data_IF_912672191398
#
_entry.id   IF_912672191398
#
_cell.length_a   1.000
_cell.length_b   1.000
_cell.length_c   1.000
_cell.angle_alpha   90.00
_cell.angle_beta   90.00
_cell.angle_gamma   90.00
#
_symmetry.space_group_name_H-M   'P 1'
#
loop_
_entity.id
_entity.type
_entity.pdbx_description
1 polymer ?
#
# COMPACT_ATOMS: atom_id res chain seq x y z
N UNK A 1 -20.08 -3.55 -7.77
CA UNK A 1 -18.77 -3.44 -6.99
C UNK A 1 -17.22 -2.70 -7.68
N UNK A 2 -16.91 -2.14 -6.44
CA UNK A 2 -15.86 -1.23 -6.60
C UNK A 2 -14.38 -2.03 -7.12
N UNK A 3 -13.92 -1.48 -8.04
CA UNK A 3 -12.65 -2.03 -8.62
C UNK A 3 -11.49 -2.29 -7.94
N UNK A 4 -11.09 -2.79 -7.29
CA UNK A 4 -9.19 -2.37 -6.71
C UNK A 4 -8.19 -2.65 -7.18
N UNK A 5 -7.42 -1.79 -7.04
CA UNK A 5 -6.19 -1.77 -7.41
C UNK A 5 -5.04 -2.08 -6.25
N UNK A 6 -3.99 -3.04 -6.07
CA UNK A 6 -3.50 -3.45 -5.56
C UNK A 6 -1.65 -2.89 -5.98
N UNK A 7 -1.38 -1.74 -5.65
CA UNK A 7 -0.43 -1.20 -5.71
C UNK A 7 1.13 -1.24 -5.20
N UNK A 8 2.02 -2.15 -5.85
CA UNK A 8 3.38 -2.72 -5.24
C UNK A 8 4.33 -2.17 -5.82
N UNK A 9 5.47 -1.00 -5.14
CA UNK A 9 6.45 -0.72 -5.74
C UNK A 9 7.59 -1.80 -6.07
N UNK A 10 8.52 -2.21 -6.77
CA UNK A 10 9.22 -2.81 -6.82
C UNK A 10 10.40 -2.26 -7.32
N UNK A 11 11.32 -2.65 -6.77
CA UNK A 11 13.40 -2.28 -7.37
C UNK A 11 14.32 -3.33 -6.48
N UNK A 12 14.80 -3.76 -7.74
CA UNK A 12 15.26 -5.21 -7.41
C UNK A 12 14.95 -6.32 -6.49
N UNK A 13 13.62 -6.88 -6.73
CA UNK A 13 13.20 -7.64 -6.22
C UNK A 13 12.48 -8.99 -7.08
N UNK A 14 13.63 -9.50 -7.68
CA UNK A 14 13.36 -10.89 -8.96
C UNK A 14 13.27 -11.69 -7.93
N UNK A 15 13.67 -12.19 -6.52
CA UNK A 15 13.87 -13.17 -6.01
C UNK A 15 12.19 -13.49 -5.06
N UNK A 16 11.40 -12.13 -4.99
CA UNK A 16 10.36 -12.36 -4.65
C UNK A 16 9.05 -12.09 -5.05
N UNK A 17 9.44 -11.52 -6.04
CA UNK A 17 8.08 -11.17 -7.02
C UNK A 17 7.02 -12.05 -7.40
N UNK A 18 7.42 -13.24 -8.35
CA UNK A 18 6.82 -14.46 -8.44
C UNK A 18 5.65 -14.66 -7.29
N UNK A 19 6.58 -14.89 -5.99
CA UNK A 19 5.90 -15.24 -4.58
C UNK A 19 4.61 -13.95 -3.94
N UNK A 20 4.99 -12.40 -4.26
CA UNK A 20 4.08 -11.81 -4.23
C UNK A 20 3.04 -11.87 -4.77
N UNK A 21 3.53 -11.81 -6.51
CA UNK A 21 2.44 -12.04 -7.51
C UNK A 21 1.10 -13.04 -6.81
N UNK A 22 1.47 -14.44 -6.64
CA UNK A 22 0.47 -15.34 -6.05
C UNK A 22 -0.36 -15.14 -5.02
N UNK A 23 0.64 -14.84 -3.88
CA UNK A 23 -0.37 -14.24 -2.62
C UNK A 23 -1.42 -13.33 -2.99
N UNK A 24 -0.71 -12.03 -3.62
CA UNK A 24 -1.99 -10.65 -4.08
C UNK A 24 -2.98 -11.47 -5.15
N UNK A 25 -3.00 -12.52 -5.68
CA UNK A 25 -3.50 -12.84 -6.79
C UNK A 25 -4.85 -13.57 -5.68
N UNK A 26 -4.23 -14.90 -5.27
CA UNK A 26 -4.88 -15.15 -3.97
C UNK A 26 -5.85 -14.69 -3.59
N UNK A 27 -5.61 -13.16 -3.05
CA UNK A 27 -6.10 -12.14 -2.19
C UNK A 27 -6.78 -11.84 -2.77
N UNK A 28 -7.03 -11.35 -4.52
CA UNK A 28 -8.19 -10.94 -5.55
C UNK A 28 -9.12 -12.14 -5.64
N UNK A 29 -8.59 -13.12 -5.95
CA UNK A 29 -9.76 -14.25 -5.88
C UNK A 29 -10.57 -14.55 -4.68
N UNK A 30 -10.07 -14.37 -3.55
CA UNK A 30 -10.69 -14.80 -2.01
C UNK A 30 -11.78 -13.59 -2.48
N UNK A 31 -11.80 -12.05 -1.91
CA UNK A 31 -12.25 -10.57 -2.59
C UNK A 31 -13.28 -11.07 -3.33
N UNK A 32 -13.06 -11.64 -4.84
CA UNK A 32 -14.14 -11.34 -5.83
C UNK A 32 -14.87 -12.31 -5.67
N UNK A 33 -14.55 -14.00 -5.17
CA UNK A 33 -15.00 -15.17 -4.96
C UNK A 33 -16.45 -14.46 -3.51
N UNK A 34 -16.23 -13.90 -2.64
CA UNK A 34 -16.82 -13.04 -1.32
C UNK A 34 -18.08 -11.72 -2.22
N UNK A 35 -17.90 -11.46 -3.21
CA UNK A 35 -18.35 -10.61 -3.97
C UNK A 35 -18.04 -9.17 -3.00
N UNK A 36 -16.76 -9.13 -2.84
CA UNK A 36 -16.25 -6.97 -1.96
C UNK A 36 -16.03 -6.93 -3.38
N UNK A 37 -15.38 -7.09 -3.83
CA UNK A 37 -14.85 -6.03 -5.48
C UNK A 37 -15.12 -7.26 -6.89
N UNK A 38 -14.92 -6.12 -7.43
CA UNK A 38 -15.44 -6.11 -9.16
C UNK A 38 -14.40 -6.95 -9.90
N UNK A 39 -14.45 -8.23 -10.32
CA UNK A 39 -13.80 -9.46 -11.05
C UNK A 39 -12.88 -8.59 -11.52
N UNK A 40 -12.60 -7.45 -12.40
CA UNK A 40 -11.49 -6.74 -13.00
C UNK A 40 -10.58 -5.97 -11.82
N UNK A 41 -10.36 -6.18 -11.17
CA UNK A 41 -9.68 -5.88 -9.93
C UNK A 41 -8.19 -6.50 -10.39
N UNK A 42 -7.03 -5.75 -9.81
CA UNK A 42 -5.63 -6.13 -10.05
C UNK A 42 -4.52 -5.75 -9.99
N UNK A 43 -3.69 -5.82 -9.82
CA UNK A 43 -1.92 -5.68 -9.07
C UNK A 43 -1.52 -5.23 -10.05
N UNK A 44 -0.93 -3.52 -9.58
CA UNK A 44 -0.31 -2.67 -10.41
C UNK A 44 1.30 -2.85 -9.74
N UNK A 45 2.27 -3.52 -10.54
CA UNK A 45 3.66 -3.40 -10.01
C UNK A 45 4.64 -2.32 -10.69
N UNK A 46 5.04 -1.93 -9.81
CA UNK A 46 5.63 -0.27 -10.31
C UNK A 46 7.17 -0.56 -10.06
N UNK A 47 7.67 -0.68 -11.52
CA UNK A 47 8.93 -1.17 -11.56
C UNK A 47 10.07 0.67 -11.42
N UNK A 48 10.54 0.59 -10.37
CA UNK A 48 11.46 1.93 -9.87
C UNK A 48 13.27 1.41 -10.94
N UNK A 49 12.70 1.26 -12.07
CA UNK A 49 14.19 1.28 -12.86
C UNK A 49 15.19 0.04 -11.79
N UNK A 50 14.48 -0.80 -11.80
CA UNK A 50 15.48 -2.19 -11.92
C UNK A 50 16.64 -2.37 -12.49
N UNK A 51 17.77 -3.49 -11.90
CA UNK A 51 18.64 -3.63 -13.21
C UNK A 51 19.06 -4.93 -12.93
N UNK A 52 18.19 -6.02 -11.97
CA UNK A 52 17.88 -7.48 -12.36
C UNK A 52 16.65 -7.65 -13.31
N UNK A 53 16.28 -9.03 -12.96
CA UNK A 53 15.20 -9.34 -13.84
C UNK A 53 13.68 -9.20 -12.92
N UNK A 54 13.76 -8.53 -12.33
CA UNK A 54 12.27 -7.46 -11.63
C UNK A 54 11.26 -7.44 -13.00
N UNK A 55 11.29 -6.55 -14.41
CA UNK A 55 10.86 -6.55 -14.81
C UNK A 55 10.52 -7.48 -15.97
N UNK A 56 11.32 -8.34 -16.12
CA UNK A 56 11.10 -9.85 -16.88
C UNK A 56 9.79 -9.86 -16.53
N UNK A 57 9.71 -10.61 -14.81
CA UNK A 57 9.36 -11.18 -14.59
C UNK A 57 7.66 -10.44 -14.32
N UNK A 58 7.85 -8.82 -14.02
CA UNK A 58 6.36 -8.59 -14.52
C UNK A 58 5.86 -8.68 -15.39
N UNK A 59 6.40 -8.30 -16.94
CA UNK A 59 5.66 -9.01 -18.16
C UNK A 59 5.96 -10.36 -17.95
N UNK A 60 6.21 -11.60 -17.83
CA UNK A 60 6.08 -12.61 -17.98
C UNK A 60 4.01 -12.85 -16.70
N UNK A 61 4.72 -12.31 -15.22
CA UNK A 61 3.25 -12.76 -14.82
C UNK A 61 2.07 -11.93 -15.61
N UNK A 62 1.87 -11.00 -15.91
CA UNK A 62 0.87 -9.69 -16.71
C UNK A 62 0.76 -11.16 -18.10
N UNK A 63 1.49 -11.71 -18.84
CA UNK A 63 1.27 -12.65 -19.88
C UNK A 63 0.20 -13.61 -19.51
N UNK A 64 0.67 -13.95 -18.38
CA UNK A 64 0.00 -15.22 -17.51
C UNK A 64 -1.09 -15.35 -17.18
N UNK A 65 -0.96 -14.15 -16.59
CA UNK A 65 -2.62 -13.13 -16.07
C UNK A 65 -2.64 -11.94 -16.88
N UNK A 66 -3.37 -11.62 -17.31
CA UNK A 66 -3.93 -10.55 -17.85
C UNK A 66 -4.79 -9.40 -17.79
N UNK A 67 -5.61 -9.71 -17.15
CA UNK A 67 -6.43 -9.15 -16.36
C UNK A 67 -6.13 -8.65 -14.48
N UNK A 68 -5.47 -9.86 -13.77
CA UNK A 68 -5.24 -9.41 -12.93
C UNK A 68 -3.32 -8.70 -12.78
N UNK A 69 -2.90 -9.13 -13.51
CA UNK A 69 -1.26 -8.20 -13.24
C UNK A 69 -1.10 -7.33 -14.52
N UNK A 70 -0.85 -5.92 -14.19
CA UNK A 70 -0.10 -4.92 -14.94
C UNK A 70 1.03 -4.40 -14.17
N UNK A 71 1.74 -3.92 -15.33
CA UNK A 71 2.61 -3.52 -14.62
C UNK A 71 3.05 -2.27 -14.97
N UNK A 72 4.11 -0.82 -14.41
CA UNK A 72 4.49 0.21 -15.15
C UNK A 72 6.03 0.45 -14.76
N UNK A 73 6.34 0.59 -15.57
CA UNK A 73 8.06 0.83 -15.71
C UNK A 73 8.62 2.51 -15.70
N UNK A 74 9.44 3.02 -14.80
CA UNK A 74 9.37 4.24 -14.89
C UNK A 74 11.32 3.83 -15.79
N UNK A 75 11.26 5.24 -15.97
CA UNK A 75 12.58 5.39 -16.63
C UNK A 75 13.72 5.85 -16.15
N UNK A 76 13.63 5.41 -15.24
CA UNK A 76 14.86 4.95 -14.01
C UNK A 76 14.13 5.03 -12.18
N UNK A 77 15.47 4.96 -11.58
CA UNK A 77 15.60 4.79 -10.02
C UNK A 77 14.83 6.23 -9.50
N UNK A 78 13.93 6.41 -8.98
CA UNK A 78 13.34 7.87 -8.64
C UNK A 78 13.21 7.45 -6.76
N UNK A 79 13.40 6.71 -6.60
CA UNK A 79 12.91 6.08 -4.80
C UNK A 79 11.31 5.92 -4.66
N UNK A 80 11.26 4.89 -3.57
CA UNK A 80 10.27 4.18 -3.25
C UNK A 80 8.81 4.63 -3.04
N UNK A 81 9.16 6.37 -2.56
CA UNK A 81 7.72 7.16 -2.28
C UNK A 81 7.41 8.14 -3.58
N UNK A 82 8.62 8.01 -4.45
CA UNK A 82 8.06 8.55 -5.75
C UNK A 82 7.37 7.71 -6.81
N UNK A 83 7.80 6.28 -6.83
CA UNK A 83 7.46 4.92 -7.15
C UNK A 83 6.04 4.63 -7.07
N UNK A 84 5.19 4.49 -5.80
CA UNK A 84 4.52 4.42 -5.16
C UNK A 84 3.34 5.44 -5.42
N UNK A 85 3.97 6.97 -5.63
CA UNK A 85 3.47 8.11 -5.93
C UNK A 85 2.71 7.63 -7.01
N UNK A 86 3.79 7.31 -8.31
CA UNK A 86 3.44 6.97 -9.59
C UNK A 86 2.39 6.07 -9.95
N UNK A 87 2.66 4.86 -9.34
CA UNK A 87 1.84 3.85 -9.31
C UNK A 87 -0.19 4.11 -8.82
N UNK A 88 0.02 4.98 -7.33
CA UNK A 88 -1.16 5.25 -7.32
C UNK A 88 -1.93 6.26 -8.03
N UNK A 89 -1.33 7.36 -9.34
CA UNK A 89 -1.90 8.32 -9.82
C UNK A 89 -2.12 7.14 -10.82
N UNK A 90 -1.27 6.36 -11.22
CA UNK A 90 -1.84 5.96 -12.20
C UNK A 90 -3.29 4.55 -12.00
N UNK A 91 -3.06 3.80 -10.63
CA UNK A 91 -3.85 3.32 -10.42
C UNK A 91 -5.52 3.97 -10.20
N UNK A 92 -5.50 5.61 -10.19
CA UNK A 92 -6.57 6.31 -9.60
C UNK A 92 -7.46 6.81 -10.95
N UNK A 93 -7.27 6.40 -12.01
CA UNK A 93 -7.95 6.59 -13.28
C UNK A 93 -8.27 5.34 -14.01
N UNK A 94 -8.02 3.74 -13.07
CA UNK A 94 -8.14 2.52 -13.57
C UNK A 94 -9.21 1.93 -12.44
N UNK A 95 -9.23 2.62 -11.69
CA UNK A 95 -9.86 1.89 -10.57
C UNK A 95 -10.45 2.56 -9.35
N UNK A 96 -11.16 2.15 -8.43
CA UNK A 96 -12.09 2.94 -7.63
C UNK A 96 -11.98 3.04 -6.20
N UNK A 97 -10.81 1.96 -5.68
CA UNK A 97 -9.94 2.00 -4.77
C UNK A 97 -8.82 1.53 -5.17
N UNK A 98 -7.20 2.21 -4.33
CA UNK A 98 -6.08 1.25 -4.09
C UNK A 98 -5.97 0.86 -2.90
N UNK A 99 -5.13 -0.08 -2.76
CA UNK A 99 -4.04 -0.61 -1.62
C UNK A 99 -2.61 -0.60 -1.95
N UNK A 100 -1.98 0.16 -1.34
CA UNK A 100 -0.63 0.13 -1.33
C UNK A 100 0.33 -1.05 -0.44
N UNK A 101 1.17 -1.72 -0.87
CA UNK A 101 1.66 -2.92 -0.06
C UNK A 101 3.41 -2.81 -0.44
N UNK A 102 4.01 -3.55 0.30
CA UNK A 102 5.56 -3.47 -0.22
C UNK A 102 5.93 -5.42 -1.08
N UNK A 103 6.80 -5.29 -1.52
CA UNK A 103 6.73 -6.37 -2.65
C UNK A 103 7.24 -7.38 -1.63
N UNK A 104 8.02 -7.21 -0.96
CA UNK A 104 8.79 -8.18 0.15
C UNK A 104 7.64 -9.07 1.42
N UNK A 105 6.65 -8.69 1.17
CA UNK A 105 5.26 -9.35 2.08
C UNK A 105 5.62 -9.05 3.62
N UNK A 106 5.89 -8.88 4.08
CA UNK A 106 6.62 -8.25 5.09
C UNK A 106 4.92 -8.12 5.87
N UNK A 107 3.82 -7.50 5.31
CA UNK A 107 2.74 -6.89 6.17
C UNK A 107 1.34 -8.37 5.55
N UNK A 108 1.04 -8.22 6.73
CA UNK A 108 -0.40 -9.34 6.34
C UNK A 108 -1.11 -9.02 5.47
N UNK A 109 -1.24 -9.43 4.60
CA UNK A 109 -2.16 -9.87 2.87
C UNK A 109 -3.50 -9.90 3.42
N UNK A 110 -3.72 -10.45 4.43
CA UNK A 110 -4.99 -11.44 4.91
C UNK A 110 -5.70 -10.14 5.40
N UNK A 111 -5.09 -8.73 6.68
CA UNK A 111 -6.15 -7.51 6.69
C UNK A 111 -6.88 -6.66 5.27
N UNK A 112 -6.10 -7.15 4.25
CA UNK A 112 -6.85 -6.29 2.59
C UNK A 112 -8.33 -6.31 2.70
N UNK A 113 -8.98 -7.73 3.19
CA UNK A 113 -10.25 -8.11 3.47
C UNK A 113 -10.96 -6.86 4.33
N UNK A 114 -10.42 -7.06 5.94
CA UNK A 114 -10.79 -6.00 7.04
C UNK A 114 -10.84 -4.02 6.43
N UNK A 115 -10.03 -3.90 4.90
CA UNK A 115 -9.70 -2.73 4.84
C UNK A 115 -10.57 -2.52 4.10
N UNK A 116 -11.38 -3.58 3.05
CA UNK A 116 -12.29 -3.17 2.14
C UNK A 116 -13.65 -3.30 2.82
N UNK A 117 -14.17 -3.93 4.24
CA UNK A 117 -14.77 -4.03 4.84
C UNK A 117 -15.52 -2.49 5.17
N UNK A 118 -14.15 -1.58 5.91
CA UNK A 118 -13.92 -0.50 6.67
C UNK A 118 -13.97 0.50 5.20
N UNK A 119 -13.84 0.24 4.15
CA UNK A 119 -13.98 1.29 2.58
C UNK A 119 -15.62 1.33 2.70
N UNK A 120 -16.24 0.23 2.66
CA UNK A 120 -17.72 0.29 2.19
C UNK A 120 -18.67 0.66 3.67
N UNK A 121 -17.84 0.54 4.67
CA UNK A 121 -18.58 1.55 5.97
C UNK A 121 -18.21 2.99 5.87
N UNK A 122 -17.55 3.35 4.97
CA UNK A 122 -17.43 5.05 4.40
C UNK A 122 -15.93 5.57 4.74
N UNK A 123 -15.00 4.61 5.34
CA UNK A 123 -13.78 5.00 5.50
C UNK A 123 -13.20 5.45 4.10
N UNK A 124 -12.55 6.76 3.54
CA UNK A 124 -11.66 6.67 2.17
C UNK A 124 -10.03 6.22 2.42
N UNK A 125 -9.73 6.16 3.99
CA UNK A 125 -8.21 5.78 3.87
C UNK A 125 -8.29 4.95 5.03
N UNK A 126 -7.43 4.01 4.88
CA UNK A 126 -7.27 2.95 6.08
C UNK A 126 -6.19 2.50 6.17
N UNK A 127 -5.51 2.47 7.21
CA UNK A 127 -4.23 2.50 8.11
C UNK A 127 -3.65 1.06 8.04
N UNK A 128 -2.78 1.00 7.35
CA UNK A 128 -2.49 -0.78 8.07
C UNK A 128 -1.36 -0.38 9.01
N UNK A 129 -1.52 -0.94 10.49
CA UNK A 129 -0.88 -0.28 11.72
C UNK A 129 -0.37 -1.99 12.09
N UNK A 130 1.29 -1.69 12.39
CA UNK A 130 1.94 -2.63 12.95
C UNK A 130 1.55 -3.43 14.42
N UNK A 131 1.16 -3.97 15.01
CA UNK A 131 0.94 -4.69 16.51
C UNK A 131 2.49 -4.08 17.26
N UNK A 132 2.36 -3.43 18.02
CA UNK A 132 3.47 -3.21 19.03
C UNK A 132 4.33 -4.50 19.61
N UNK A 133 5.68 -4.35 19.43
CA UNK A 133 5.84 -5.40 20.52
C UNK A 133 6.19 -5.66 21.94
N UNK A 134 5.53 -6.26 22.63
CA UNK A 134 5.91 -6.15 24.52
C UNK A 134 7.59 -6.57 24.40
N UNK A 135 8.89 -6.30 23.54
CA UNK A 135 9.82 -5.92 23.53
C UNK A 135 10.40 -4.43 23.58
N UNK A 136 9.88 -3.48 23.30
CA UNK A 136 9.94 -2.12 22.93
C UNK A 136 10.21 -1.68 24.63
N UNK A 137 11.57 -1.12 24.50
CA UNK A 137 11.98 -0.48 25.75
C UNK A 137 11.41 0.66 26.24
N UNK A 138 10.84 0.64 27.47
CA UNK A 138 9.91 1.87 28.22
C UNK A 138 11.04 3.33 27.58
N UNK A 139 11.96 3.23 27.53
CA UNK A 139 12.64 4.75 27.13
C UNK A 139 11.73 5.13 25.42
N UNK A 140 12.24 4.19 24.70
CA UNK A 140 11.50 3.86 23.00
C UNK A 140 9.71 4.34 22.78
N UNK A 141 9.43 3.90 24.34
CA UNK A 141 8.36 4.15 24.10
C UNK A 141 7.83 5.64 25.02
N UNK A 142 8.32 6.45 25.54
CA UNK A 142 8.49 7.54 26.17
C UNK A 142 8.74 8.66 24.96
N UNK A 143 9.85 8.31 24.76
CA UNK A 143 10.18 9.30 23.53
C UNK A 143 9.29 9.45 22.20
N UNK A 144 9.07 8.05 21.76
CA UNK A 144 8.21 8.24 20.57
C UNK A 144 6.61 9.24 21.15
N UNK A 145 6.01 8.57 22.61
CA UNK A 145 4.94 9.53 23.01
C UNK A 145 5.00 11.03 23.17
N UNK A 146 6.12 11.65 23.35
CA UNK A 146 6.25 13.10 23.51
C UNK A 146 6.64 13.62 22.00
N UNK A 147 7.13 12.55 21.39
CA UNK A 147 7.09 13.19 20.07
C UNK A 147 5.61 13.42 19.39
N UNK A 148 4.81 12.39 19.62
CA UNK A 148 3.66 12.27 19.19
C UNK A 148 2.34 13.38 19.91
N UNK A 149 2.96 13.63 20.92
CA UNK A 149 1.99 14.51 22.03
C UNK A 149 2.25 16.07 21.39
N UNK A 150 3.73 16.35 20.73
CA UNK A 150 4.03 17.60 20.23
C UNK A 150 3.56 18.13 18.86
N UNK A 151 3.26 16.52 18.32
CA UNK A 151 2.61 16.98 17.28
C UNK A 151 1.19 17.07 17.16
N UNK A 152 0.71 16.14 17.62
CA UNK A 152 -0.57 16.58 18.45
C UNK A 152 -1.22 17.51 18.31
N UNK A 153 -0.13 18.86 19.54
CA UNK A 153 -0.11 20.00 19.66
C UNK A 153 0.11 21.23 18.71
N UNK A 154 0.42 20.91 17.79
CA UNK A 154 1.41 21.17 16.68
C UNK A 154 -0.27 20.94 15.41
N UNK A 155 -0.99 20.06 15.85
CA UNK A 155 -2.29 19.77 15.04
C UNK A 155 -2.18 19.27 14.00
N UNK A 156 -1.03 18.20 13.79
CA UNK A 156 -0.71 17.54 13.22
C UNK A 156 -1.43 15.69 13.75
N UNK A 157 -2.49 15.53 13.40
CA UNK A 157 -3.12 13.99 13.68
C UNK A 157 -2.04 13.27 12.97
N UNK A 158 -1.11 12.07 13.21
CA UNK A 158 0.10 11.66 12.66
C UNK A 158 -0.87 10.19 13.56
N UNK A 159 -1.03 9.09 12.77
CA UNK A 159 -1.12 8.08 12.94
C UNK A 159 0.15 7.29 13.65
N UNK A 160 0.20 6.49 14.57
CA UNK A 160 1.80 5.75 15.27
C UNK A 160 1.50 4.73 14.32
N UNK A 161 3.44 4.48 13.96
CA UNK A 161 3.37 3.33 13.67
C UNK A 161 2.58 3.09 12.07
N UNK A 162 2.01 3.60 11.42
CA UNK A 162 1.36 3.32 10.24
C UNK A 162 2.78 2.90 8.91
N UNK A 163 2.80 1.31 8.42
CA UNK A 163 3.78 1.59 7.46
C UNK A 163 3.15 2.32 6.10
N UNK A 164 3.69 1.81 4.98
CA UNK A 164 3.38 2.42 3.84
C UNK A 164 2.38 1.54 2.79
N UNK A 165 1.49 0.33 3.71
CA UNK A 165 0.45 -0.36 3.84
C UNK A 165 -0.95 0.13 4.10
N UNK A 166 -1.91 0.52 2.63
CA UNK A 166 -3.19 1.67 3.39
C UNK A 166 -3.98 1.21 2.28
N UNK A 167 -4.78 1.42 2.16
CA UNK A 167 -6.55 1.24 1.52
C UNK A 167 -6.47 2.82 1.26
N UNK A 168 -7.14 3.39 0.13
CA UNK A 168 -6.80 4.92 -0.22
C UNK A 168 -8.48 4.55 -1.50
N UNK A 169 -9.71 5.63 -0.96
CA UNK A 169 -10.22 5.86 -1.90
C UNK A 169 -9.75 6.29 -3.33
N UNK A 170 -10.40 6.67 -4.20
CA UNK A 170 -10.27 7.02 -5.64
C UNK A 170 -10.04 8.76 -5.45
N UNK A 171 -11.45 9.17 -4.69
CA UNK A 171 -11.30 11.03 -4.54
C UNK A 171 -9.99 10.89 -2.76
N UNK A 172 -9.62 10.34 -2.21
CA UNK A 172 -8.43 10.48 -1.76
C UNK A 172 -7.12 10.43 -2.31
N UNK A 173 -6.75 9.18 -3.33
CA UNK A 173 -6.10 9.38 -4.30
C UNK A 173 -6.37 10.54 -5.37
N UNK A 174 -6.78 11.59 -5.96
CA UNK A 174 -7.42 12.57 -6.20
C UNK A 174 -6.64 13.59 -5.81
N UNK A 175 -7.06 13.61 -4.37
CA UNK A 175 -6.88 14.97 -3.51
C UNK A 175 -5.50 15.23 -3.04
N UNK A 176 -4.93 13.65 -2.97
CA UNK A 176 -3.70 13.34 -3.02
C UNK A 176 -2.40 13.61 -4.02
N UNK A 177 -3.28 13.63 -5.12
CA UNK A 177 -2.06 13.90 -6.23
C UNK A 177 -2.02 15.47 -6.85
N UNK A 178 -3.24 16.13 -6.18
CA UNK A 178 -2.63 18.17 -6.04
C UNK A 178 -1.88 18.40 -5.17
N UNK A 179 -1.07 17.52 -4.31
CA UNK A 179 -0.20 18.07 -3.44
C UNK A 179 1.26 18.46 -4.47
N UNK A 180 2.32 18.55 -4.82
CA UNK A 180 2.88 19.20 -5.69
C UNK A 180 4.34 19.41 -4.47
N UNK A 181 4.52 18.87 -3.41
CA UNK A 181 5.92 18.57 -2.66
C UNK A 181 6.92 18.09 -3.55
N UNK A 182 8.02 18.80 -3.07
CA UNK A 182 8.69 18.10 -3.89
C UNK A 182 9.80 17.40 -2.96
N UNK A 183 9.15 16.91 -2.04
CA UNK A 183 10.04 16.56 -0.61
C UNK A 183 8.79 15.78 -0.55
N UNK A 184 8.32 14.70 -0.86
CA UNK A 184 7.03 13.71 -0.34
C UNK A 184 7.28 12.95 0.79
N UNK A 185 6.77 13.17 1.59
CA UNK A 185 6.57 12.30 3.10
C UNK A 185 5.20 11.88 3.07
N UNK A 186 4.97 11.16 2.52
CA UNK A 186 3.36 9.85 2.30
C UNK A 186 2.80 10.17 3.82
N UNK A 187 3.46 9.52 4.62
CA UNK A 187 3.49 9.26 5.57
C UNK A 187 2.90 10.68 6.58
N UNK A 188 3.39 11.75 6.59
CA UNK A 188 2.47 13.26 6.87
C UNK A 188 1.84 13.80 6.07
N UNK A 189 1.28 13.46 5.22
CA UNK A 189 0.94 14.19 3.99
C UNK A 189 -1.11 13.62 3.97
N UNK A 190 -0.37 12.36 4.55
CA UNK A 190 -2.16 11.94 4.34
C UNK A 190 -2.76 12.24 5.15
N UNK A 191 -2.65 12.33 6.54
CA UNK A 191 -3.71 12.68 7.48
C UNK A 191 -4.34 14.04 7.52
N UNK A 192 -3.34 15.04 6.36
CA UNK A 192 -3.92 16.74 5.84
C UNK A 192 -5.09 16.23 5.19
N UNK A 193 -4.93 15.15 4.27
CA UNK A 193 -6.13 14.91 3.45
C UNK A 193 -7.87 15.06 4.22
N UNK A 194 -7.83 15.13 5.45
CA UNK A 194 -9.22 15.27 6.08
C UNK A 194 -10.21 14.55 5.85
N UNK A 195 -10.22 13.37 5.47
CA UNK A 195 -11.43 12.28 5.00
C UNK A 195 -11.13 11.28 5.93
N UNK A 196 -12.97 10.79 6.26
CA UNK A 196 -12.67 9.82 7.20
C UNK A 196 -11.53 8.69 7.06
N UNK A 197 -11.12 8.85 8.75
CA UNK A 197 -10.05 7.47 8.40
C UNK A 197 -10.18 6.07 9.39
N UNK A 198 -9.45 5.04 9.17
CA UNK A 198 -9.55 3.83 10.66
C UNK A 198 -8.16 3.26 10.09
N UNK A 199 -7.90 2.30 10.40
CA UNK A 199 -6.83 1.29 11.11
C UNK A 199 -7.58 -0.05 11.35
N UNK A 200 -6.26 -0.80 10.99
CA UNK A 200 -6.20 -2.33 10.28
C UNK A 200 -5.20 -2.77 11.77
N UNK A 201 -4.65 -3.69 12.58
CA UNK A 201 -4.38 -3.98 13.09
C UNK A 201 -3.51 -5.15 13.05
N UNK A 202 -2.44 -5.33 12.48
CA UNK A 202 -1.72 -6.94 12.38
C UNK A 202 -0.45 -6.95 13.03
N UNK A 203 -0.12 -8.30 12.80
CA UNK A 203 1.32 -8.78 13.48
C UNK A 203 2.00 -9.21 12.22
N UNK A 204 3.55 -8.41 12.49
CA UNK A 204 4.25 -8.47 11.35
C UNK A 204 4.86 -10.14 11.06
N UNK A 205 4.09 -10.33 10.12
CA UNK A 205 5.25 -11.69 9.82
C UNK A 205 6.82 -11.82 9.71
N UNK A 206 7.50 -12.48 10.86
CA UNK A 206 9.45 -12.53 10.26
C UNK A 206 9.51 -13.21 9.21
N UNK A 207 8.49 -14.19 8.55
CA UNK A 207 9.36 -15.16 7.64
C UNK A 207 9.17 -14.11 6.37
N UNK A 208 10.34 -13.40 6.57
CA UNK A 208 10.60 -12.96 4.95
C UNK A 208 10.66 -14.14 4.29
N UNK A 209 10.83 -14.05 3.16
CA UNK A 209 10.51 -14.70 1.81
C UNK A 209 12.01 -14.68 1.68
N UNK A 210 12.69 -15.11 1.97
CA UNK A 210 14.45 -15.06 1.57
C UNK A 210 14.50 -16.57 2.34
#
# INVERSE_FOLDING_TARGET
MEKLAIVVPCYNEEEVLKIASEALRGVLDDLIHKGKIAEDSFILFVNDGSKDRTWELIEEEHQAHPVQVCGVKLAGNVGHQFALTAGLITAMDLSDVTVSIDADLQDDVAVIEEMIDKFHNGCDIVYGVRKERKTDTFFKRTTAQGFYKVMEMMGVKTVYNHADFRLMSKRAVEQFSKYQETNLFLRGMMPLIGYQTDCVYYDRDRKSVV
#
